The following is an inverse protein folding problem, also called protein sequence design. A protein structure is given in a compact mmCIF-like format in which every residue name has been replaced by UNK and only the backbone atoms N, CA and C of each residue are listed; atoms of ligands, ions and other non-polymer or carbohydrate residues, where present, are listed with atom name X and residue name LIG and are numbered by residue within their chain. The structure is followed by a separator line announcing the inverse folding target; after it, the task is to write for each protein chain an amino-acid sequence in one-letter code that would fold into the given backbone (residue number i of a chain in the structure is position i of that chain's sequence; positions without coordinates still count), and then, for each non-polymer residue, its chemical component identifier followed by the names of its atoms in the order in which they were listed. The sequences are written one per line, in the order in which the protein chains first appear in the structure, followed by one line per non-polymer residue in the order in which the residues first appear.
data_IF_347840159472
#
_entry.id   IF_347840159472
#
_cell.length_a   1.000
_cell.length_b   1.000
_cell.length_c   1.000
_cell.angle_alpha   90.00
_cell.angle_beta   90.00
_cell.angle_gamma   90.00
#
_symmetry.space_group_name_H-M   'P 1'
#
loop_
_entity.id
_entity.type
_entity.pdbx_description
1 polymer ?
#
# COMPACT_ATOMS: atom_id res chain seq x y z
N UNK A 1 12.32 -8.57 4.99
CA UNK A 1 11.76 -7.12 4.73
C UNK A 1 10.41 -6.98 6.02
N UNK A 2 9.82 -7.56 6.08
CA UNK A 2 8.36 -7.91 7.35
C UNK A 2 8.64 -9.20 7.31
N UNK A 3 8.80 -9.73 8.92
CA UNK A 3 7.70 -11.15 9.19
C UNK A 3 6.96 -10.78 10.72
N UNK A 4 6.05 -12.40 10.05
CA UNK A 4 5.32 -12.04 10.66
C UNK A 4 5.17 -14.00 11.74
N UNK A 5 5.33 -13.96 13.19
CA UNK A 5 5.01 -15.06 13.85
C UNK A 5 4.05 -15.35 14.69
N UNK A 6 3.02 -16.51 14.58
CA UNK A 6 2.14 -17.09 15.26
C UNK A 6 1.01 -15.88 15.31
N UNK A 7 0.82 -14.59 14.24
CA UNK A 7 -0.16 -13.95 14.37
C UNK A 7 -1.60 -14.26 14.66
N UNK A 8 -2.07 -13.96 15.72
CA UNK A 8 -3.36 -14.05 15.80
C UNK A 8 -4.39 -12.98 16.23
N UNK A 9 -5.69 -12.82 15.31
CA UNK A 9 -6.47 -11.83 15.28
C UNK A 9 -8.07 -12.42 15.87
N UNK A 10 -9.05 -11.96 16.22
CA UNK A 10 -10.10 -12.04 16.72
C UNK A 10 -11.04 -10.98 16.66
N UNK A 11 -12.05 -10.90 15.81
CA UNK A 11 -13.30 -10.44 15.87
C UNK A 11 -14.62 -10.61 16.31
N UNK A 12 -15.30 -10.03 16.84
CA UNK A 12 -16.60 -10.67 18.01
C UNK A 12 -16.58 -11.98 18.47
N UNK A 13 -15.35 -12.27 18.89
CA UNK A 13 -15.22 -14.49 19.22
C UNK A 13 -14.69 -15.13 18.10
N UNK A 14 -15.05 -14.68 16.87
CA UNK A 14 -14.53 -15.25 15.58
C UNK A 14 -12.58 -15.14 15.21
N UNK A 15 -12.08 -15.95 15.25
CA UNK A 15 -10.78 -15.76 15.14
C UNK A 15 -10.55 -15.56 13.74
N UNK A 16 -10.03 -14.74 12.78
CA UNK A 16 -9.45 -14.57 11.90
C UNK A 16 -8.44 -14.96 11.11
N UNK A 17 -7.78 -15.09 12.33
CA UNK A 17 -6.26 -14.72 11.98
C UNK A 17 -5.72 -15.72 12.78
N UNK A 18 -5.34 -17.27 12.66
CA UNK A 18 -4.81 -18.50 13.35
C UNK A 18 -3.47 -18.84 13.68
N UNK A 19 -2.64 -17.82 13.64
CA UNK A 19 -0.88 -18.14 13.85
C UNK A 19 -0.54 -18.11 12.43
N UNK A 20 -0.43 -16.84 11.69
CA UNK A 20 -0.22 -16.79 10.50
C UNK A 20 1.23 -16.57 11.10
N UNK A 21 2.52 -17.66 9.97
CA UNK A 21 3.85 -17.39 9.68
C UNK A 21 3.94 -16.56 8.67
N UNK A 22 4.34 -15.47 8.22
CA UNK A 22 4.85 -15.26 7.11
C UNK A 22 6.03 -14.50 6.92
N UNK A 23 6.64 -14.40 5.43
CA UNK A 23 8.23 -13.24 5.86
C UNK A 23 7.80 -12.92 4.37
N UNK A 24 8.79 -12.10 4.43
CA UNK A 24 9.10 -11.77 2.30
C UNK A 24 10.33 -10.43 2.93
N UNK A 25 11.65 -11.11 1.99
CA UNK A 25 12.56 -10.32 1.32
C UNK A 25 12.27 -8.95 1.11
N UNK A 26 14.10 -8.47 0.89
CA UNK A 26 13.75 -7.36 0.11
C UNK A 26 13.90 -7.57 -1.07
N UNK A 27 13.32 -6.33 -2.05
CA UNK A 27 12.57 -6.39 -3.39
C UNK A 27 12.01 -7.51 -4.00
N UNK A 28 11.47 -8.50 -2.66
CA UNK A 28 10.73 -9.33 -3.15
C UNK A 28 8.94 -8.71 -3.39
N UNK A 29 7.97 -9.54 -4.33
CA UNK A 29 7.07 -9.21 -4.50
C UNK A 29 5.96 -10.48 -4.45
N UNK A 30 5.37 -10.46 -2.85
CA UNK A 30 4.68 -11.35 -2.60
C UNK A 30 3.07 -11.44 -2.69
N UNK A 31 2.56 -11.75 -3.00
CA UNK A 31 0.76 -11.95 -3.45
C UNK A 31 -0.03 -12.58 -2.08
N UNK A 32 -1.10 -11.81 -1.60
CA UNK A 32 -1.71 -12.98 -0.89
C UNK A 32 -2.83 -13.03 -1.93
N UNK A 33 -3.30 -14.46 -1.52
CA UNK A 33 -4.63 -14.82 -2.39
C UNK A 33 -5.25 -15.62 -1.41
N UNK A 34 -6.52 -15.90 -2.04
CA UNK A 34 -7.17 -16.54 -1.48
C UNK A 34 -8.75 -15.86 -1.54
N UNK A 35 -10.29 -16.30 -1.24
CA UNK A 35 -11.63 -16.19 -1.16
C UNK A 35 -11.72 -14.69 -0.53
N UNK A 36 -13.04 -14.22 -0.65
CA UNK A 36 -13.44 -12.98 0.17
C UNK A 36 -13.79 -13.41 1.54
N UNK A 37 -13.21 -12.63 2.79
CA UNK A 37 -13.18 -13.26 3.79
C UNK A 37 -12.07 -13.91 4.75
N UNK A 38 -11.26 -14.60 3.86
CA UNK A 38 -10.03 -15.11 4.11
C UNK A 38 -9.17 -14.32 4.93
N UNK A 39 -9.61 -13.34 5.36
CA UNK A 39 -8.19 -12.60 6.40
C UNK A 39 -7.26 -11.48 5.55
N UNK A 40 -7.12 -11.90 4.20
CA UNK A 40 -6.14 -10.80 3.69
C UNK A 40 -6.09 -9.37 4.15
N UNK A 41 -7.34 -8.50 4.12
CA UNK A 41 -7.05 -7.45 4.41
C UNK A 41 -7.27 -7.49 6.13
N UNK A 42 -7.72 -8.31 6.76
CA UNK A 42 -7.39 -8.18 8.61
C UNK A 42 -5.62 -8.38 8.66
N UNK A 43 -5.14 -9.11 7.43
CA UNK A 43 -3.86 -9.51 7.99
C UNK A 43 -2.84 -8.21 7.60
N UNK A 44 -3.48 -7.78 6.34
CA UNK A 44 -2.43 -6.09 6.07
C UNK A 44 -2.86 -5.18 7.39
N UNK A 45 -3.92 -4.94 7.65
CA UNK A 45 -4.13 -4.07 8.60
C UNK A 45 -2.96 -4.49 9.81
N UNK A 46 -2.93 -5.64 10.13
CA UNK A 46 -1.94 -5.86 11.44
C UNK A 46 -0.74 -5.51 11.14
N UNK A 47 -0.54 -5.74 9.66
CA UNK A 47 1.07 -5.48 9.47
C UNK A 47 1.37 -3.88 8.96
N UNK A 48 0.74 -2.99 9.10
CA UNK A 48 1.02 -1.90 9.02
C UNK A 48 0.27 -1.07 10.67
N UNK A 49 0.14 -1.52 11.68
CA UNK A 49 -0.84 -1.02 12.86
C UNK A 49 -2.12 -0.30 12.77
N UNK A 50 -2.85 -0.53 11.94
CA UNK A 50 -4.37 0.04 12.00
C UNK A 50 -5.33 -1.59 12.90
N UNK A 51 -4.42 -2.25 12.91
CA UNK A 51 -5.62 -3.43 13.71
C UNK A 51 -3.73 -3.99 14.42
N UNK A 52 -4.15 -4.04 15.86
CA UNK A 52 -3.69 -5.04 16.98
C UNK A 52 -3.41 -6.34 17.19
N UNK A 53 -2.70 -7.70 17.14
CA UNK A 53 -2.37 -8.87 16.98
C UNK A 53 -3.28 -8.85 18.87
N UNK A 54 -3.78 -9.95 18.85
CA UNK A 54 -3.71 -10.69 19.94
C UNK A 54 -2.90 -11.71 20.71
N UNK A 55 -2.20 -11.63 19.98
CA UNK A 55 -0.52 -12.96 20.16
C UNK A 55 0.12 -12.65 18.46
N UNK A 56 1.25 -13.74 19.13
CA UNK A 56 1.97 -13.26 17.55
C UNK A 56 2.97 -12.28 17.60
N UNK A 57 4.23 -12.25 16.90
CA UNK A 57 4.90 -10.90 16.69
C UNK A 57 5.11 -10.64 15.36
N UNK A 58 4.95 -9.49 14.94
CA UNK A 58 5.17 -8.25 13.50
C UNK A 58 6.80 -7.70 13.50
N UNK A 59 7.59 -7.91 13.01
CA UNK A 59 8.72 -7.28 12.66
C UNK A 59 8.76 -6.88 11.51
N UNK A 60 9.19 -5.60 11.43
CA UNK A 60 9.60 -4.68 10.23
C UNK A 60 10.90 -3.85 10.13
N UNK A 61 11.91 -4.82 9.15
CA UNK A 61 13.31 -4.63 8.92
C UNK A 61 13.82 -4.57 9.80
N UNK A 62 13.73 -6.31 11.25
CA UNK A 62 14.38 -6.63 12.19
C UNK A 62 13.72 -5.43 12.96
N UNK A 63 13.40 -4.58 13.41
CA UNK A 63 11.92 -4.02 14.57
C UNK A 63 10.94 -4.37 14.50
N UNK A 64 10.29 -4.33 15.95
CA UNK A 64 9.42 -4.56 16.56
C UNK A 64 8.61 -3.84 16.18
N UNK A 65 7.51 -4.02 15.18
CA UNK A 65 6.42 -3.24 14.65
C UNK A 65 5.57 -2.23 15.24
N UNK A 66 5.34 -3.15 16.92
CA UNK A 66 4.18 -2.39 17.70
C UNK A 66 5.07 -1.39 18.60
N UNK A 67 6.45 -1.08 18.67
CA UNK A 67 7.30 -0.53 19.24
C UNK A 67 7.54 0.56 18.40
N UNK A 68 7.74 0.47 17.26
CA UNK A 68 7.48 1.67 16.53
C UNK A 68 6.99 2.70 16.31
N UNK A 69 6.99 3.57 16.63
CA UNK A 69 6.39 5.43 16.50
C UNK A 69 5.46 5.07 14.95
N UNK A 70 4.50 5.80 14.82
CA UNK A 70 3.82 5.88 13.33
C UNK A 70 4.77 6.73 12.07
N UNK A 71 5.61 7.29 12.56
CA UNK A 71 6.14 8.12 11.51
C UNK A 71 7.64 7.46 11.24
N UNK A 72 8.12 6.61 12.07
CA UNK A 72 9.01 5.24 11.53
C UNK A 72 8.35 4.70 10.66
N UNK A 73 7.27 3.98 11.10
CA UNK A 73 6.80 3.14 10.41
C UNK A 73 6.29 3.72 9.07
N UNK A 74 5.96 4.77 9.16
CA UNK A 74 5.37 5.35 7.67
C UNK A 74 6.72 5.62 6.98
N UNK A 75 7.61 6.19 7.56
CA UNK A 75 9.44 6.15 6.99
C UNK A 75 9.79 5.15 6.35
N UNK A 76 9.16 3.61 6.32
CA UNK A 76 10.04 2.34 6.06
C UNK A 76 8.54 1.37 5.61
N UNK A 77 7.50 2.32 5.46
CA UNK A 77 6.33 1.31 4.32
C UNK A 77 5.45 2.34 3.97
N UNK A 78 5.22 1.95 3.01
CA UNK A 78 3.60 3.00 2.57
C UNK A 78 2.70 2.09 1.92
N UNK A 79 1.42 2.70 2.45
CA UNK A 79 0.15 1.56 2.49
C UNK A 79 -1.13 2.05 1.61
N UNK A 80 -1.74 1.66 0.82
CA UNK A 80 -2.73 1.70 -0.29
C UNK A 80 -3.83 0.20 0.00
N UNK A 81 -4.46 1.28 1.27
CA UNK A 81 -5.83 0.42 1.78
C UNK A 81 -6.61 0.93 0.67
N UNK A 82 -7.65 -0.21 0.91
CA UNK A 82 -9.23 -0.43 -0.06
C UNK A 82 -9.95 1.00 0.81
N UNK A 83 -10.53 2.15 0.07
CA UNK A 83 -11.12 3.05 0.48
C UNK A 83 -11.98 3.26 1.43
N UNK A 84 -11.65 3.78 2.36
CA UNK A 84 -13.15 4.63 2.79
C UNK A 84 -12.71 6.34 1.76
N UNK A 85 -14.31 6.70 2.03
CA UNK A 85 -14.59 7.80 0.84
C UNK A 85 -13.83 9.32 1.75
N UNK A 86 -13.29 9.76 1.16
CA UNK A 86 -12.35 11.20 1.79
C UNK A 86 -13.64 12.10 1.27
N UNK A 87 -14.57 12.60 2.47
CA UNK A 87 -15.24 13.76 2.13
C UNK A 87 -14.59 15.48 2.11
N UNK A 88 -13.22 15.48 1.55
CA UNK A 88 -12.12 16.54 1.22
C UNK A 88 -12.13 16.74 -0.12
N UNK A 89 -12.03 17.98 -0.72
CA UNK A 89 -11.60 18.24 -2.12
C UNK A 89 -10.85 18.56 -2.35
N UNK A 90 -9.94 17.42 -2.41
CA UNK A 90 -8.37 17.95 -2.71
C UNK A 90 -7.99 17.44 -4.35
N UNK A 91 -7.51 18.36 -5.17
CA UNK A 91 -6.98 17.67 -6.80
C UNK A 91 -6.12 16.58 -6.36
N UNK A 92 -5.77 16.37 -7.64
CA UNK A 92 -5.08 14.87 -7.56
C UNK A 92 -3.65 15.09 -7.06
N UNK A 93 -3.13 16.34 -7.25
CA UNK A 93 -1.76 16.80 -6.88
C UNK A 93 -1.78 16.37 -5.14
N UNK A 94 -2.74 17.18 -5.03
CA UNK A 94 -2.52 16.93 -3.19
C UNK A 94 -2.68 16.07 -2.82
N UNK A 95 -3.19 15.12 -3.09
CA UNK A 95 -3.66 13.92 -2.82
C UNK A 95 -2.18 12.93 -3.09
N UNK A 96 -1.57 13.26 -4.06
CA UNK A 96 -0.09 12.44 -4.61
C UNK A 96 0.74 13.08 -3.63
N UNK A 97 0.96 14.59 -3.43
CA UNK A 97 1.39 15.22 -2.22
C UNK A 97 1.55 14.97 -0.90
N UNK A 98 0.30 14.46 -0.30
CA UNK A 98 0.42 13.85 0.94
C UNK A 98 0.98 12.35 1.07
N UNK A 99 1.71 11.69 -0.40
CA UNK A 99 2.39 10.66 0.30
C UNK A 99 3.75 11.29 0.85
N UNK A 100 4.07 12.91 0.59
CA UNK A 100 5.36 13.41 1.14
C UNK A 100 5.43 13.57 2.51
N UNK A 101 4.91 13.96 3.26
CA UNK A 101 4.25 14.36 4.66
C UNK A 101 4.92 13.29 5.82
N UNK A 102 4.76 11.72 5.18
CA UNK A 102 6.04 10.63 6.44
C UNK A 102 7.59 11.04 6.49
N UNK A 103 7.77 12.25 5.75
CA UNK A 103 9.24 12.66 4.93
C UNK A 103 9.52 14.25 5.70
N UNK A 104 8.02 14.87 5.82
CA UNK A 104 8.72 16.35 6.51
C UNK A 104 8.79 16.43 7.81
N UNK A 105 8.77 17.07 8.41
CA UNK A 105 8.94 18.01 9.86
C UNK A 105 7.57 18.70 9.84
N UNK A 106 7.28 18.53 11.12
CA UNK A 106 6.11 19.34 11.79
C UNK A 106 5.88 21.06 11.00
N UNK A 107 5.71 21.73 10.27
CA UNK A 107 5.15 22.63 9.44
C UNK A 107 6.27 22.97 8.93
N UNK A 108 6.92 21.94 8.34
CA UNK A 108 7.87 22.29 6.99
C UNK A 108 7.13 22.00 5.55
N UNK A 109 6.82 23.06 4.89
CA UNK A 109 6.59 23.46 3.81
C UNK A 109 7.09 22.60 2.26
N UNK A 110 6.17 22.14 1.38
CA UNK A 110 6.86 21.57 0.36
C UNK A 110 7.84 22.52 -0.60
N UNK A 111 8.88 21.31 -0.79
CA UNK A 111 9.99 21.43 -1.43
C UNK A 111 10.28 21.24 -3.01
N UNK A 112 11.04 21.96 -3.62
CA UNK A 112 11.18 21.90 -4.65
C UNK A 112 11.02 20.29 -5.80
N UNK A 113 12.00 19.52 -4.58
CA UNK A 113 12.05 18.37 -4.80
C UNK A 113 10.95 17.25 -4.42
N UNK A 114 9.93 17.57 -3.67
CA UNK A 114 8.83 17.27 -3.53
C UNK A 114 7.80 17.50 -4.82
N UNK A 115 7.93 18.09 -5.28
CA UNK A 115 6.95 18.97 -6.57
C UNK A 115 7.76 17.85 -8.13
N UNK A 116 8.81 18.55 -7.83
CA UNK A 116 9.53 17.68 -8.82
C UNK A 116 9.35 15.76 -9.05
N UNK A 117 9.18 15.17 -7.55
CA UNK A 117 8.96 14.07 -7.50
C UNK A 117 7.28 13.59 -7.29
N UNK A 118 6.69 14.42 -7.47
CA UNK A 118 5.34 14.62 -7.44
C UNK A 118 4.68 14.65 -9.16
N UNK A 119 5.45 15.51 -9.82
CA UNK A 119 5.34 15.62 -11.19
C UNK A 119 5.48 14.37 -11.69
N UNK A 120 7.02 13.65 -11.65
CA UNK A 120 7.38 12.59 -11.85
C UNK A 120 6.45 10.78 -11.88
N UNK A 121 5.94 11.28 -10.37
CA UNK A 121 4.90 10.24 -10.20
C UNK A 121 3.75 10.58 -11.14
N UNK A 122 3.26 11.74 -11.08
CA UNK A 122 1.66 11.59 -12.16
C UNK A 122 2.07 11.18 -13.25
N UNK A 123 3.15 11.64 -14.17
CA UNK A 123 3.37 10.69 -15.26
C UNK A 123 3.92 9.67 -15.43
N UNK A 124 4.58 8.86 -14.55
CA UNK A 124 4.95 7.31 -14.47
C UNK A 124 3.42 6.73 -14.37
N UNK A 125 2.35 7.44 -13.39
CA UNK A 125 0.92 6.91 -13.52
C UNK A 125 -0.02 7.19 -14.41
N UNK A 126 0.20 8.20 -15.31
CA UNK A 126 -0.74 8.29 -16.41
C UNK A 126 -1.94 9.44 -15.71
N UNK A 127 -1.20 10.41 -14.94
CA UNK A 127 -2.25 11.30 -14.19
C UNK A 127 -2.01 12.79 -14.39
N UNK A 128 -1.07 13.22 -15.04
CA UNK A 128 -0.67 14.42 -15.76
C UNK A 128 -1.68 15.06 -16.25
N UNK A 129 -2.96 14.64 -17.05
CA UNK A 129 -4.19 15.52 -17.63
C UNK A 129 -5.14 15.66 -16.25
N UNK A 130 -5.30 14.60 -15.35
CA UNK A 130 -5.98 14.93 -14.06
C UNK A 130 -5.67 15.81 -12.84
N UNK A 131 -4.10 16.17 -13.16
CA UNK A 131 -3.38 16.75 -11.98
C UNK A 131 -4.28 17.92 -11.21
N UNK A 132 -5.15 18.93 -11.52
CA UNK A 132 -5.81 19.99 -11.01
C UNK A 132 -7.13 19.25 -10.97
N UNK A 133 -7.72 18.62 -11.05
CA UNK A 133 -8.95 18.06 -11.35
C UNK A 133 -8.84 17.43 -9.59
N UNK A 134 -10.68 17.65 -8.99
CA UNK A 134 -10.53 17.38 -8.03
C UNK A 134 -10.87 15.67 -7.55
N UNK A 135 -10.39 15.18 -7.07
CA UNK A 135 -10.58 13.67 -6.37
C UNK A 135 -11.45 12.96 -6.50
N UNK A 136 -12.63 14.01 -5.94
CA UNK A 136 -13.69 13.16 -5.31
C UNK A 136 -15.27 13.49 -7.20
N UNK A 137 -14.41 13.75 -8.39
CA UNK A 137 -14.88 13.70 -9.39
C UNK A 137 -14.97 12.77 -10.13
N UNK A 138 -13.12 12.33 -9.80
CA UNK A 138 -12.36 11.01 -10.48
C UNK A 138 -13.30 9.63 -10.53
N UNK A 139 -13.23 9.10 -11.76
CA UNK A 139 -13.83 7.95 -11.76
C UNK A 139 -13.15 6.53 -10.66
N UNK A 140 -13.49 5.50 -10.55
CA UNK A 140 -12.98 4.51 -9.32
C UNK A 140 -12.07 4.09 -9.42
N UNK A 141 -11.46 3.89 -10.90
CA UNK A 141 -10.09 3.29 -11.51
C UNK A 141 -9.13 4.68 -11.69
N UNK A 142 -9.71 5.82 -11.57
CA UNK A 142 -8.67 6.99 -11.78
C UNK A 142 -8.32 7.32 -9.87
N UNK A 143 -9.38 6.93 -9.05
CA UNK A 143 -8.64 7.21 -7.98
C UNK A 143 -8.22 6.18 -7.32
N UNK A 144 -8.53 5.08 -7.69
CA UNK A 144 -6.82 3.84 -7.14
C UNK A 144 -6.11 4.10 -8.04
N UNK A 145 -5.80 5.02 -8.90
CA UNK A 145 -4.33 5.14 -9.48
C UNK A 145 -4.15 6.51 -8.90
N UNK A 146 -4.41 7.23 -8.53
CA UNK A 146 -4.10 8.29 -7.44
C UNK A 146 -3.65 7.81 -6.08
N UNK A 147 -4.04 7.01 -5.42
CA UNK A 147 -3.97 6.21 -4.05
C UNK A 147 -2.90 5.70 -4.36
N UNK A 148 -2.31 4.57 -5.75
CA UNK A 148 -1.31 4.67 -6.06
C UNK A 148 -0.30 5.39 -6.25
N UNK A 149 -0.73 6.25 -6.89
CA UNK A 149 0.50 7.53 -7.09
C UNK A 149 1.68 8.08 -5.69
N UNK A 150 0.03 8.22 -4.48
CA UNK A 150 -0.05 8.53 -3.13
C UNK A 150 1.34 7.51 -2.79
N UNK A 151 0.83 6.29 -2.99
CA UNK A 151 2.03 5.41 -1.98
C UNK A 151 3.40 5.43 -2.37
N UNK A 152 3.49 5.46 -4.09
CA UNK A 152 4.51 5.86 -4.68
C UNK A 152 5.61 6.99 -4.05
N UNK A 153 4.79 8.15 -4.28
CA UNK A 153 5.47 9.54 -3.76
C UNK A 153 6.10 9.29 -2.13
N UNK A 154 5.73 8.37 -1.48
CA UNK A 154 6.45 8.26 -0.15
C UNK A 154 7.45 7.67 -0.04
N UNK A 155 7.88 7.05 -1.35
CA UNK A 155 9.25 6.32 -1.40
C UNK A 155 10.25 5.90 -0.39
N UNK A 156 9.33 4.85 -0.11
CA UNK A 156 9.27 3.54 1.08
C UNK A 156 9.80 2.75 0.36
N UNK A 157 11.07 1.55 0.99
CA UNK A 157 11.03 0.50 0.59
C UNK A 157 10.21 -0.77 0.69
N UNK A 158 9.11 -0.78 1.33
CA UNK A 158 7.64 -1.65 1.23
C UNK A 158 6.86 -0.58 0.80
N UNK A 159 5.97 -1.68 0.10
CA UNK A 159 4.38 -0.93 -0.50
C UNK A 159 3.68 -2.17 -0.06
N UNK A 160 2.50 -1.94 1.17
CA UNK A 160 1.92 -2.76 1.23
C UNK A 160 0.39 -2.26 0.60
N UNK A 161 -0.19 -2.78 -0.72
CA UNK A 161 -1.43 -3.05 -1.31
C UNK A 161 -2.65 -3.57 -0.88
N UNK A 162 -3.83 -3.16 -0.67
CA UNK A 162 -4.81 -3.99 -0.38
C UNK A 162 -5.71 -3.88 -1.78
N UNK A 163 -5.93 -5.31 -2.42
CA UNK A 163 -6.57 -4.83 -3.44
C UNK A 163 -6.33 -3.69 -4.79
N UNK A 164 -4.82 -3.67 -5.05
CA UNK A 164 -4.47 -2.66 -5.69
C UNK A 164 -4.90 -2.65 -6.98
N UNK A 165 -5.52 -3.34 -7.92
CA UNK A 165 -6.00 -3.54 -9.37
C UNK A 165 -7.70 -3.87 -9.26
N UNK A 166 -8.51 -3.49 -7.89
CA UNK A 166 -10.15 -3.27 -8.24
C UNK A 166 -9.86 -2.37 -8.91
N UNK A 167 -11.08 -2.32 -9.64
CA UNK A 167 -11.96 -0.95 -10.52
C UNK A 167 -11.24 -0.09 -11.24
N UNK A 168 -9.79 -1.22 -12.40
CA UNK A 168 -9.06 -0.90 -12.95
C UNK A 168 -9.59 -2.03 -14.22
N UNK A 169 -9.10 -1.11 -15.54
CA UNK A 169 -9.39 -2.19 -16.39
C UNK A 169 -8.20 -3.45 -16.87
N UNK A 170 -8.11 -4.08 -17.44
CA UNK A 170 -7.32 -4.82 -17.92
C UNK A 170 -5.63 -4.17 -17.95
N UNK A 171 -5.62 -3.07 -18.86
CA UNK A 171 -4.50 -2.97 -19.79
C UNK A 171 -3.70 -2.00 -18.31
N UNK A 172 -4.91 -1.05 -17.61
CA UNK A 172 -4.10 -0.38 -16.60
C UNK A 172 -3.98 -1.01 -15.04
N UNK A 173 -4.31 -2.45 -15.10
CA UNK A 173 -3.58 -3.68 -14.47
C UNK A 173 -2.76 -4.06 -14.59
N UNK A 174 -2.12 -4.67 -15.74
CA UNK A 174 -0.73 -4.89 -16.27
C UNK A 174 0.12 -3.57 -16.11
N UNK A 175 -0.28 -2.55 -16.43
CA UNK A 175 0.60 -1.06 -16.10
C UNK A 175 1.01 -1.13 -14.89
N UNK A 176 0.06 -1.04 -14.36
CA UNK A 176 0.28 -1.06 -12.59
C UNK A 176 0.91 -2.23 -11.80
N UNK A 177 0.99 -3.23 -12.18
CA UNK A 177 1.66 -4.67 -12.35
C UNK A 177 3.00 -4.45 -12.17
N UNK A 178 3.21 -3.94 -14.03
CA UNK A 178 4.94 -3.34 -14.07
C UNK A 178 5.56 -2.60 -13.72
N UNK A 179 4.48 -1.64 -12.95
CA UNK A 179 5.27 -0.54 -12.64
C UNK A 179 5.68 -1.27 -11.16
N UNK A 180 4.74 -1.72 -10.25
CA UNK A 180 5.79 -2.41 -9.43
C UNK A 180 6.57 -3.42 -9.22
N UNK A 181 6.51 -4.19 -10.21
CA UNK A 181 7.67 -5.03 -10.10
C UNK A 181 9.13 -4.57 -10.90
N UNK A 182 9.09 -3.14 -11.68
CA UNK A 182 10.06 -2.31 -12.11
C UNK A 182 10.32 -1.54 -11.04
N UNK A 183 10.02 -1.44 -9.56
CA UNK A 183 9.93 -0.27 -8.67
C UNK A 183 11.45 -0.53 -8.05
N UNK A 184 11.50 -1.99 -7.62
CA UNK A 184 12.73 -2.70 -7.21
C UNK A 184 12.52 -2.70 -5.55
N UNK A 185 11.08 -2.41 -5.00
CA UNK A 185 10.30 -2.08 -3.59
C UNK A 185 10.21 -3.94 -3.58
N UNK A 186 10.17 -3.97 -2.23
CA UNK A 186 9.71 -5.06 -1.26
C UNK A 186 7.99 -4.78 -1.52
N UNK A 187 7.44 -5.87 -2.33
CA UNK A 187 5.58 -5.01 -2.13
C UNK A 187 4.63 -6.43 -1.48
N UNK A 188 3.86 -6.39 -0.89
CA UNK A 188 2.94 -7.13 -0.50
C UNK A 188 1.38 -6.88 -0.91
N UNK A 189 1.02 -7.56 -1.99
CA UNK A 189 -0.22 -7.56 -2.38
C UNK A 189 -1.49 -8.40 -1.66
N UNK A 190 -2.64 -8.11 -1.47
CA UNK A 190 -4.20 -8.62 -2.09
C UNK A 190 -4.75 -8.68 -3.00
N UNK A 191 -4.45 -10.11 -3.64
CA UNK A 191 -4.85 -9.68 -5.21
C UNK A 191 -5.58 -10.86 -5.57
N UNK A 192 -6.75 -10.42 -6.48
CA UNK A 192 -7.86 -11.50 -6.31
C UNK A 192 -7.97 -12.05 -7.54
N UNK A 193 -7.08 -11.81 -8.62
CA UNK A 193 -6.65 -12.15 -10.12
C UNK A 193 -5.40 -13.28 -9.91
N UNK A 194 -5.75 -14.82 -9.97
CA UNK A 194 -4.94 -15.54 -9.96
C UNK A 194 -3.78 -15.46 -10.84
N UNK A 195 -4.15 -15.08 -12.29
CA UNK A 195 -3.46 -15.03 -13.37
C UNK A 195 -2.21 -13.84 -13.12
N UNK A 196 -3.02 -12.89 -12.49
CA UNK A 196 -1.66 -11.56 -12.26
C UNK A 196 -1.01 -12.11 -10.86
N UNK A 197 -1.48 -12.90 -10.25
CA UNK A 197 -0.77 -13.24 -9.07
C UNK A 197 0.74 -13.79 -9.23
N UNK A 198 -0.07 -14.90 -9.99
CA UNK A 198 0.86 -16.06 -10.80
C UNK A 198 2.18 -15.14 -11.74
N UNK A 199 1.88 -14.01 -12.54
CA UNK A 199 2.18 -13.39 -13.28
C UNK A 199 4.04 -12.56 -12.98
N UNK A 200 3.25 -11.78 -11.77
CA UNK A 200 3.65 -10.80 -11.02
C UNK A 200 4.52 -11.53 -9.68
N UNK A 201 4.11 -12.24 -8.95
CA UNK A 201 4.69 -12.50 -7.62
C UNK A 201 5.38 -13.68 -7.60
N UNK A 202 6.77 -13.43 -7.09
CA UNK A 202 7.53 -14.21 -6.79
C UNK A 202 7.53 -15.47 -5.90
N UNK A 203 6.35 -15.25 -4.53
CA UNK A 203 5.69 -15.98 -3.82
C UNK A 203 4.31 -15.79 -3.41
N UNK A 204 3.56 -16.68 -3.32
CA UNK A 204 2.03 -16.72 -3.16
C UNK A 204 1.73 -17.35 -1.92
N UNK A 205 1.07 -16.47 -1.17
CA UNK A 205 0.47 -17.04 0.48
C UNK A 205 -1.33 -17.26 0.12
#
# INVERSE_FOLDING_TARGET
MIETKQVRYRVRGREILRGIDFHVEKGEFVGLIGPNGSGKSTFLKNTYKVLHPQSGDISLMGGDLLAMSNREMAQRLAVMAQEQEAAFDFTVEEVVMMGRQARKRLLETESQEDRALVTQVLERTQLTPLREQGFSTLSGGEKQRVLMARALAQQTPILILDEPTNHLDIKYQLQLMELLRQSGRTVVAAIHDLNLAALYCQRLY
#
